data_IF_530733586309
#
_entry.id   IF_530733586309
#
_cell.length_a   1.000
_cell.length_b   1.000
_cell.length_c   1.000
_cell.angle_alpha   90.00
_cell.angle_beta   90.00
_cell.angle_gamma   90.00
#
_symmetry.space_group_name_H-M   'P 1'
#
loop_
_entity.id
_entity.type
_entity.pdbx_description
1 polymer ?
#
# COMPACT_ATOMS: atom_id res chain seq x y z
N UNK A 1 -11.25 -27.85 2.77
CA UNK A 1 -9.92 -26.63 3.47
C UNK A 1 -10.85 -25.54 4.01
N UNK A 2 -10.29 -24.36 4.83
CA UNK A 2 -10.63 -23.24 4.62
C UNK A 2 -9.83 -22.16 3.83
N UNK A 3 -10.72 -21.53 3.62
CA UNK A 3 -9.74 -20.07 2.54
C UNK A 3 -8.74 -19.59 3.59
N UNK A 4 -7.44 -19.66 2.71
CA UNK A 4 -6.17 -19.22 3.58
C UNK A 4 -5.90 -18.01 3.60
N UNK A 5 -5.83 -16.69 4.75
CA UNK A 5 -5.40 -15.83 4.75
C UNK A 5 -4.03 -15.39 5.00
N UNK A 6 -3.47 -14.89 4.36
CA UNK A 6 -1.85 -14.69 4.81
C UNK A 6 -1.16 -13.22 4.30
N UNK A 7 -0.97 -12.55 5.14
CA UNK A 7 -0.23 -11.22 5.13
C UNK A 7 1.60 -11.23 4.67
N UNK A 8 1.76 -11.00 3.51
CA UNK A 8 3.40 -10.61 2.72
C UNK A 8 3.94 -9.51 3.63
N UNK A 9 5.34 -10.34 3.84
CA UNK A 9 6.28 -9.40 4.45
C UNK A 9 6.53 -8.87 3.23
N UNK A 10 7.07 -7.28 3.95
CA UNK A 10 7.67 -6.30 2.54
C UNK A 10 8.49 -6.76 1.81
N UNK A 11 9.61 -8.07 2.12
CA UNK A 11 10.15 -8.50 1.04
C UNK A 11 9.63 -9.70 0.14
N UNK A 12 8.26 -9.83 0.21
CA UNK A 12 7.33 -10.36 -0.57
C UNK A 12 6.60 -9.49 -1.65
N UNK A 13 6.51 -7.82 -1.21
CA UNK A 13 5.82 -7.01 -1.72
C UNK A 13 6.39 -6.40 -2.75
N UNK A 14 7.03 -6.38 -4.33
CA UNK A 14 7.37 -5.33 -4.82
C UNK A 14 6.41 -5.09 -6.32
N UNK A 15 7.04 -3.90 -6.83
CA UNK A 15 6.30 -3.42 -7.51
C UNK A 15 6.10 -3.65 -8.78
N UNK A 16 5.09 -4.57 -9.22
CA UNK A 16 4.50 -5.55 -10.15
C UNK A 16 4.81 -6.62 -10.57
N UNK A 17 4.78 -7.18 -8.65
CA UNK A 17 4.99 -8.74 -8.42
C UNK A 17 5.04 -9.16 -6.83
N UNK A 18 4.45 -10.33 -6.68
CA UNK A 18 4.11 -10.61 -5.33
C UNK A 18 4.62 -12.31 -5.39
N UNK A 19 5.35 -12.52 -4.26
CA UNK A 19 6.21 -13.68 -3.76
C UNK A 19 5.60 -14.20 -2.88
N UNK A 20 4.87 -15.84 -2.81
CA UNK A 20 3.92 -16.28 -2.03
C UNK A 20 5.20 -17.22 -1.65
N UNK A 21 6.11 -17.12 -0.98
CA UNK A 21 7.12 -18.14 -0.13
C UNK A 21 6.75 -18.58 0.81
N UNK A 22 6.30 -20.14 0.96
CA UNK A 22 5.77 -20.84 2.30
C UNK A 22 4.00 -21.09 1.75
N UNK A 23 3.38 -20.68 1.39
CA UNK A 23 2.43 -20.82 0.81
C UNK A 23 2.56 -22.81 0.20
N UNK A 24 1.22 -23.23 0.76
CA UNK A 24 0.94 -24.72 0.07
C UNK A 24 0.67 -24.64 -1.40
N UNK A 25 1.69 -25.47 -1.98
CA UNK A 25 1.60 -25.82 -4.05
C UNK A 25 0.08 -26.16 -4.04
N UNK A 26 -0.37 -26.71 -3.62
CA UNK A 26 -2.05 -26.97 -3.85
C UNK A 26 -3.20 -26.14 -4.15
N UNK A 27 -2.55 -25.30 -3.49
CA UNK A 27 -3.83 -23.93 -3.22
C UNK A 27 -3.31 -22.84 -4.38
N UNK A 28 -2.39 -23.16 -5.07
CA UNK A 28 -2.04 -21.93 -6.00
C UNK A 28 -1.79 -22.72 -7.60
N UNK A 29 -2.32 -21.86 -8.65
CA UNK A 29 -1.97 -22.22 -10.00
C UNK A 29 -0.72 -23.23 -10.10
N UNK A 30 -0.18 -23.78 -11.27
CA UNK A 30 0.67 -24.10 -11.46
C UNK A 30 1.26 -23.59 -12.27
N UNK A 31 2.87 -23.24 -12.34
CA UNK A 31 3.40 -22.77 -13.05
C UNK A 31 3.24 -22.63 -14.48
N UNK A 32 3.24 -21.41 -14.87
CA UNK A 32 2.95 -20.68 -15.92
C UNK A 32 1.48 -20.66 -16.48
N UNK A 33 0.37 -21.06 -15.52
CA UNK A 33 -0.94 -20.93 -15.48
C UNK A 33 -1.69 -19.90 -14.99
N UNK A 34 -2.51 -19.12 -15.58
CA UNK A 34 -3.39 -17.92 -15.30
C UNK A 34 -3.62 -17.87 -13.65
N UNK A 35 -3.07 -16.87 -13.14
CA UNK A 35 -3.87 -16.15 -12.43
C UNK A 35 -4.92 -15.15 -12.53
N UNK A 36 -6.05 -15.25 -11.75
CA UNK A 36 -6.73 -14.45 -11.27
C UNK A 36 -6.53 -13.51 -10.40
N UNK A 37 -6.01 -12.36 -10.25
CA UNK A 37 -6.42 -11.44 -9.25
C UNK A 37 -7.43 -10.50 -9.23
N UNK A 38 -8.28 -10.47 -7.82
CA UNK A 38 -9.37 -9.92 -7.73
C UNK A 38 -8.79 -8.40 -6.40
N UNK A 39 -8.65 -7.47 -6.83
CA UNK A 39 -8.45 -6.74 -5.77
C UNK A 39 -9.91 -6.10 -4.87
N UNK A 40 -9.52 -5.17 -4.23
CA UNK A 40 -10.26 -4.68 -2.72
C UNK A 40 -11.87 -3.75 -3.38
N UNK A 41 -11.80 -3.70 -4.90
CA UNK A 41 -12.93 -2.97 -5.74
C UNK A 41 -13.79 -4.21 -6.46
N UNK A 42 -13.22 -5.66 -6.24
CA UNK A 42 -13.80 -6.64 -6.76
C UNK A 42 -13.39 -7.13 -8.64
N UNK A 43 -12.35 -6.03 -8.99
CA UNK A 43 -11.70 -5.66 -10.14
C UNK A 43 -10.93 -6.97 -10.54
N UNK A 44 -10.78 -7.71 -11.75
CA UNK A 44 -9.97 -8.78 -12.09
C UNK A 44 -8.89 -8.27 -13.18
N UNK A 45 -7.96 -8.68 -12.05
CA UNK A 45 -6.21 -8.75 -13.16
C UNK A 45 -5.85 -10.10 -13.79
N UNK A 46 -5.80 -10.05 -15.02
CA UNK A 46 -5.22 -11.46 -15.46
C UNK A 46 -3.62 -11.38 -15.34
N UNK A 47 -3.19 -12.40 -14.11
CA UNK A 47 -1.65 -12.63 -13.80
C UNK A 47 -1.08 -13.46 -14.71
N UNK A 48 0.58 -14.09 -14.52
CA UNK A 48 0.86 -15.50 -14.56
C UNK A 48 1.20 -15.91 -13.21
N UNK A 49 0.95 -17.21 -12.54
CA UNK A 49 2.62 -17.76 -11.99
C UNK A 49 3.65 -17.81 -12.71
N UNK A 50 4.66 -17.83 -12.10
CA UNK A 50 6.20 -17.73 -12.25
C UNK A 50 6.64 -19.18 -12.00
N UNK A 51 7.17 -20.21 -12.17
CA UNK A 51 7.98 -21.30 -12.13
C UNK A 51 9.07 -21.51 -10.68
N UNK A 52 9.77 -20.70 -10.98
CA UNK A 52 10.88 -20.73 -10.28
C UNK A 52 11.31 -20.08 -8.67
N UNK A 53 9.75 -19.32 -8.28
CA UNK A 53 10.05 -18.79 -7.03
C UNK A 53 8.11 -18.68 -6.01
N UNK A 54 7.38 -19.32 -7.44
CA UNK A 54 6.12 -19.31 -6.27
C UNK A 54 5.78 -17.61 -6.35
N UNK A 55 5.67 -16.77 -7.64
CA UNK A 55 5.33 -15.41 -8.02
C UNK A 55 4.23 -15.30 -8.58
N UNK A 56 3.57 -14.38 -8.75
CA UNK A 56 2.57 -13.71 -9.40
C UNK A 56 3.62 -12.11 -9.97
N UNK A 57 3.18 -12.23 -11.49
CA UNK A 57 4.14 -11.07 -12.26
C UNK A 57 2.95 -10.53 -12.97
N UNK A 58 3.02 -9.34 -13.76
CA UNK A 58 2.42 -8.75 -14.22
C UNK A 58 1.37 -7.47 -13.71
N UNK A 59 1.60 -7.11 -12.12
CA UNK A 59 0.45 -6.57 -11.47
C UNK A 59 0.91 -5.26 -11.47
N UNK A 60 1.43 -4.62 -12.38
CA UNK A 60 2.09 -3.31 -12.52
C UNK A 60 0.90 -2.25 -12.74
N UNK A 61 -0.24 -2.89 -13.54
CA UNK A 61 -1.75 -2.01 -13.72
C UNK A 61 -2.42 -1.60 -12.18
N UNK A 62 -2.21 -2.98 -11.35
CA UNK A 62 -2.93 -3.31 -10.17
C UNK A 62 -2.15 -2.25 -9.31
N UNK A 63 -1.18 -2.53 -8.90
CA UNK A 63 -0.27 -1.39 -8.54
C UNK A 63 -0.36 0.11 -8.50
N UNK A 64 -0.45 0.42 -9.68
CA UNK A 64 -0.87 1.93 -10.19
C UNK A 64 -1.92 2.75 -9.63
N UNK A 65 -3.13 1.66 -10.36
CA UNK A 65 -4.08 1.85 -9.78
C UNK A 65 -4.41 2.43 -8.11
N UNK A 66 -3.55 1.53 -7.29
CA UNK A 66 -3.78 1.56 -6.07
C UNK A 66 -2.53 2.15 -5.40
N UNK A 67 -1.89 2.86 -6.27
CA UNK A 67 -0.87 4.02 -6.08
C UNK A 67 -0.26 3.52 -5.01
N UNK A 68 0.44 2.09 -5.04
CA UNK A 68 1.36 1.35 -3.86
C UNK A 68 2.30 1.59 -4.07
N UNK A 69 3.18 1.64 -2.76
CA UNK A 69 4.40 1.58 -2.81
C UNK A 69 5.41 0.31 -2.59
N UNK A 70 6.38 0.47 -3.18
CA UNK A 70 7.40 -0.64 -2.68
C UNK A 70 7.78 -1.33 -0.86
N UNK A 71 7.40 -2.85 -0.93
CA UNK A 71 7.40 -3.03 0.64
C UNK A 71 5.88 -2.52 1.33
N UNK A 72 4.83 -2.06 0.43
CA UNK A 72 3.53 -2.04 1.29
C UNK A 72 3.01 -3.34 1.93
N UNK A 73 2.13 -3.08 3.17
CA UNK A 73 1.45 -4.20 3.36
C UNK A 73 0.24 -4.86 2.46
N UNK A 74 0.53 -6.29 2.01
CA UNK A 74 -0.33 -6.81 0.86
C UNK A 74 -0.98 -8.07 2.06
N UNK A 75 -2.16 -8.19 1.90
CA UNK A 75 -3.11 -9.31 2.64
C UNK A 75 -3.24 -10.28 1.26
N UNK A 76 -3.43 -11.19 1.35
CA UNK A 76 -4.25 -12.44 0.31
C UNK A 76 -5.19 -13.18 0.91
N UNK A 77 -6.15 -13.40 0.26
CA UNK A 77 -7.25 -14.42 0.79
C UNK A 77 -7.26 -15.63 -0.68
N UNK A 78 -6.89 -17.07 -0.17
CA UNK A 78 -6.81 -17.74 -1.16
C UNK A 78 -7.95 -18.62 -0.57
N UNK A 79 -9.09 -19.28 -1.68
CA UNK A 79 -10.01 -20.12 -1.66
C UNK A 79 -9.18 -20.95 -2.14
N UNK A 80 -9.03 -22.48 -1.19
CA UNK A 80 -8.82 -24.06 -1.68
C UNK A 80 -9.53 -24.24 -3.27
N UNK A 81 -11.29 -23.95 -2.57
CA UNK A 81 -11.73 -24.48 -3.87
C UNK A 81 -11.48 -23.43 -5.29
N UNK A 82 -11.26 -22.50 -5.26
CA UNK A 82 -10.40 -21.56 -6.58
C UNK A 82 -8.89 -21.28 -6.62
N UNK A 83 -8.07 -22.61 -6.67
CA UNK A 83 -6.88 -22.00 -6.43
C UNK A 83 -6.14 -21.16 -7.08
N UNK A 84 -7.66 -20.63 -8.79
CA UNK A 84 -7.17 -19.81 -10.30
C UNK A 84 -7.08 -18.27 -9.45
N UNK A 85 -7.94 -18.25 -8.45
CA UNK A 85 -8.50 -16.67 -8.03
C UNK A 85 -7.59 -16.48 -6.37
N UNK A 86 -7.10 -14.95 -6.64
CA UNK A 86 -6.39 -14.60 -5.52
C UNK A 86 -6.78 -13.60 -5.11
N UNK A 87 -7.35 -13.26 -3.75
CA UNK A 87 -7.78 -11.73 -3.46
C UNK A 87 -6.74 -10.80 -2.83
N UNK A 88 -6.29 -9.94 -3.59
CA UNK A 88 -5.52 -9.40 -2.95
C UNK A 88 -5.89 -7.62 -2.19
N UNK A 89 -5.30 -7.27 -0.79
CA UNK A 89 -5.68 -6.12 -0.50
C UNK A 89 -4.19 -5.16 0.25
N UNK A 90 -4.27 -4.35 -0.37
CA UNK A 90 -3.18 -3.50 0.13
C UNK A 90 -3.56 -2.80 1.72
N UNK A 91 -2.36 -2.71 2.34
CA UNK A 91 -2.84 -1.87 3.60
C UNK A 91 -3.91 -2.41 4.84
N UNK A 92 -4.23 -3.33 5.27
CA UNK A 92 -4.92 -3.45 6.29
C UNK A 92 -5.50 -4.99 6.77
N UNK A 93 -5.87 -5.06 7.71
CA UNK A 93 -6.29 -6.41 8.28
C UNK A 93 -7.48 -7.24 7.88
N UNK A 94 -7.67 -9.00 7.19
CA UNK A 94 -8.92 -9.05 7.51
C UNK A 94 -9.78 -9.15 8.77
N UNK A 95 -10.83 -7.96 9.03
CA UNK A 95 -11.92 -8.33 9.61
C UNK A 95 -12.92 -8.65 8.86
N UNK A 96 -13.57 -9.89 9.57
CA UNK A 96 -14.16 -10.82 8.50
C UNK A 96 -15.66 -10.13 8.44
N UNK A 97 -16.30 -10.03 6.89
CA UNK A 97 -17.26 -10.50 6.35
C UNK A 97 -17.34 -12.12 6.27
N UNK A 98 -18.26 -13.36 6.63
CA UNK A 98 -17.89 -14.80 6.36
C UNK A 98 -19.12 -14.25 4.58
N UNK A 99 -18.30 -15.07 3.36
CA UNK A 99 -19.13 -15.42 2.38
C UNK A 99 -20.10 -16.17 2.55
N UNK A 100 -21.55 -15.01 2.57
CA UNK A 100 -22.47 -16.01 2.39
C UNK A 100 -23.65 -15.34 1.15
N UNK A 101 -23.86 -15.95 0.07
CA UNK A 101 -24.92 -15.81 -0.91
C UNK A 101 -26.06 -14.51 -0.29
N UNK A 102 -26.54 -13.74 -1.11
CA UNK A 102 -27.66 -13.35 -1.49
C UNK A 102 -28.01 -12.07 -2.45
N UNK A 103 -28.38 -12.41 -3.56
CA UNK A 103 -28.61 -10.89 -4.48
C UNK A 103 -29.56 -10.33 -4.07
N UNK A 104 -29.70 -9.35 -4.59
CA UNK A 104 -30.86 -7.91 -3.76
C UNK A 104 -30.73 -7.32 -2.53
N UNK A 105 -29.63 -6.27 -2.83
CA UNK A 105 -30.08 -4.72 -2.26
C UNK A 105 -28.95 -3.94 -3.19
N UNK A 106 -29.23 -2.84 -4.15
CA UNK A 106 -28.00 -1.77 -4.59
C UNK A 106 -28.16 -1.08 -3.09
N UNK A 107 -26.90 -0.54 -3.48
CA UNK A 107 -26.13 0.92 -3.01
C UNK A 107 -26.53 1.19 -1.85
N UNK A 108 -25.50 0.83 -0.87
CA UNK A 108 -24.61 1.43 -0.05
C UNK A 108 -23.69 0.90 0.87
N UNK A 109 -22.37 0.42 0.27
CA UNK A 109 -21.03 0.27 1.29
C UNK A 109 -19.89 0.38 0.47
N UNK A 110 -19.70 0.54 -0.69
CA UNK A 110 -18.20 0.14 -1.27
C UNK A 110 -17.18 1.31 -1.49
N UNK A 111 -17.75 2.72 -0.42
CA UNK A 111 -16.56 3.44 -0.57
C UNK A 111 -16.68 4.43 0.46
N UNK A 112 -16.25 3.60 1.90
CA UNK A 112 -16.33 4.53 3.41
C UNK A 112 -14.82 3.70 3.76
N UNK A 113 -13.86 4.39 3.37
CA UNK A 113 -12.61 4.92 3.52
C UNK A 113 -12.84 6.07 5.43
N UNK A 114 -12.99 5.02 6.31
CA UNK A 114 -13.46 5.67 7.53
C UNK A 114 -12.66 7.42 7.51
N UNK A 115 -13.43 8.22 8.11
CA UNK A 115 -12.52 9.12 8.36
C UNK A 115 -11.22 9.47 9.30
N UNK A 116 -11.39 8.36 10.38
CA UNK A 116 -10.54 7.93 11.08
C UNK A 116 -9.45 7.36 10.45
N UNK A 117 -9.28 6.64 9.18
CA UNK A 117 -8.33 5.91 8.49
C UNK A 117 -7.55 7.04 7.59
N UNK A 118 -8.30 7.95 6.99
CA UNK A 118 -7.91 8.87 5.94
C UNK A 118 -7.07 9.65 7.36
N UNK A 119 -7.52 10.24 8.66
CA UNK A 119 -6.84 11.14 9.46
C UNK A 119 -5.32 10.18 9.62
N UNK A 120 -5.52 8.85 9.98
CA UNK A 120 -4.14 8.27 10.14
C UNK A 120 -3.20 8.27 9.31
N UNK A 121 -3.69 8.46 7.74
CA UNK A 121 -3.15 8.14 6.74
C UNK A 121 -2.38 9.76 6.72
N UNK A 122 -2.91 10.86 6.95
CA UNK A 122 -2.78 12.15 7.12
C UNK A 122 -1.42 11.93 8.07
N UNK A 123 -1.75 12.07 9.21
CA UNK A 123 -0.86 11.74 10.45
C UNK A 123 0.68 10.96 10.24
N UNK A 124 0.51 10.05 9.71
CA UNK A 124 1.89 8.96 8.75
C UNK A 124 2.64 9.95 7.97
N UNK A 125 2.03 11.01 7.12
CA UNK A 125 2.35 11.39 5.85
C UNK A 125 3.15 12.68 6.54
N UNK A 126 2.35 13.61 7.63
CA UNK A 126 3.13 14.61 7.85
C UNK A 126 4.17 14.37 9.05
N UNK A 127 4.09 13.22 9.70
CA UNK A 127 5.19 12.73 10.15
C UNK A 127 6.37 12.31 9.55
N UNK A 128 6.45 11.77 8.45
CA UNK A 128 7.52 11.55 7.38
C UNK A 128 8.12 13.41 7.35
N UNK A 129 7.36 14.06 6.76
CA UNK A 129 7.36 15.20 6.36
C UNK A 129 8.43 16.05 7.34
N UNK A 130 7.95 15.74 8.88
CA UNK A 130 8.47 16.15 10.20
C UNK A 130 10.02 15.68 9.67
N UNK A 131 10.28 14.33 10.38
CA UNK A 131 11.62 13.51 10.33
C UNK A 131 12.29 14.69 9.18
N UNK A 132 11.98 14.18 7.89
CA UNK A 132 12.73 14.70 6.95
C UNK A 132 13.29 16.40 6.99
N UNK A 133 12.50 17.47 7.55
CA UNK A 133 12.59 18.64 8.28
C UNK A 133 13.44 18.35 9.58
N UNK A 134 13.64 17.80 10.34
CA UNK A 134 14.49 17.53 11.20
C UNK A 134 16.08 17.47 10.60
N UNK A 135 15.82 15.96 9.55
CA UNK A 135 16.76 15.47 8.99
C UNK A 135 17.62 16.64 8.24
N UNK A 136 17.35 17.62 7.44
CA UNK A 136 17.62 17.94 6.93
C UNK A 136 18.60 19.80 7.90
N UNK A 137 17.36 19.78 9.02
CA UNK A 137 17.77 21.06 9.68
C UNK A 137 19.51 20.62 10.52
N UNK A 138 19.45 18.88 10.90
CA UNK A 138 20.83 18.29 11.66
C UNK A 138 21.82 18.56 10.50
N UNK A 139 21.31 18.21 9.18
CA UNK A 139 22.40 17.69 8.54
C UNK A 139 23.22 19.30 8.05
N UNK A 140 22.04 20.59 7.90
CA UNK A 140 22.56 21.75 8.22
C UNK A 140 23.02 22.24 8.62
N UNK A 141 23.07 21.93 9.96
CA UNK A 141 23.73 22.68 11.34
C UNK A 141 25.07 21.82 11.06
N UNK A 142 25.00 20.40 11.18
CA UNK A 142 27.02 19.97 11.15
C UNK A 142 27.67 20.38 9.89
N UNK A 143 26.60 20.44 8.47
CA UNK A 143 27.46 21.27 7.52
C UNK A 143 28.20 23.03 7.94
N UNK A 144 27.08 23.70 8.89
CA UNK A 144 27.68 24.58 9.31
C UNK A 144 29.23 25.10 10.19
N UNK A 145 28.81 23.85 11.08
CA UNK A 145 30.04 23.65 11.64
C UNK A 145 31.12 23.46 11.52
N UNK A 146 31.17 22.62 10.19
CA UNK A 146 32.44 22.21 9.61
C UNK A 146 32.86 23.30 8.26
N UNK A 147 32.55 24.56 8.71
CA UNK A 147 32.73 25.59 7.29
C UNK A 147 32.02 25.14 5.62
N UNK A 148 30.92 24.29 5.74
CA UNK A 148 30.46 23.67 4.11
C UNK A 148 29.22 24.87 4.11
N UNK A 149 29.61 25.82 4.03
CA UNK A 149 28.41 27.18 3.70
C UNK A 149 27.62 26.74 2.77
N UNK A 150 28.20 26.55 1.63
CA UNK A 150 27.30 25.85 0.65
C UNK A 150 26.47 25.24 0.92
N UNK A 151 26.77 23.98 1.50
CA UNK A 151 26.00 22.89 1.42
C UNK A 151 25.05 22.90 2.67
N UNK A 152 25.38 23.59 3.97
CA UNK A 152 24.48 24.25 4.87
C UNK A 152 23.29 25.22 4.23
N UNK A 153 23.46 26.00 3.24
CA UNK A 153 22.22 26.51 2.56
C UNK A 153 21.82 25.74 1.36
N UNK A 154 22.34 24.82 1.04
CA UNK A 154 20.94 24.42 0.27
C UNK A 154 20.30 23.41 0.87
N UNK A 155 20.94 22.78 2.08
CA UNK A 155 20.49 21.97 3.03
C UNK A 155 19.13 23.07 3.67
N UNK A 156 19.35 24.13 3.82
CA UNK A 156 18.34 24.78 4.73
C UNK A 156 17.34 25.23 3.66
N UNK A 157 17.74 25.47 2.41
CA UNK A 157 16.94 25.63 1.35
C UNK A 157 15.84 24.52 1.11
N UNK A 158 16.27 23.62 1.14
CA UNK A 158 15.43 22.50 1.19
C UNK A 158 14.65 22.37 2.35
N UNK A 159 15.11 22.44 3.65
CA UNK A 159 14.53 22.19 4.70
C UNK A 159 12.73 23.33 4.71
N UNK A 160 13.12 24.96 3.97
CA UNK A 160 12.48 25.50 4.02
C UNK A 160 11.18 25.04 3.24
N UNK A 161 11.74 24.55 1.49
CA UNK A 161 10.83 23.86 0.80
C UNK A 161 10.10 22.85 1.52
N UNK A 162 10.14 21.87 2.58
CA UNK A 162 9.45 21.05 3.00
C UNK A 162 9.01 21.86 3.99
N UNK A 163 9.18 22.87 4.73
CA UNK A 163 8.39 23.14 5.58
C UNK A 163 7.16 23.84 5.05
N UNK A 164 6.96 24.31 3.70
CA UNK A 164 6.16 25.06 2.86
C UNK A 164 5.23 23.62 2.33
N UNK A 165 5.58 22.99 2.09
CA UNK A 165 5.35 21.35 1.90
C UNK A 165 4.30 20.93 2.87
N UNK A 166 4.89 21.32 4.04
CA UNK A 166 4.71 20.22 5.32
C UNK A 166 3.03 21.12 5.36
N UNK A 167 2.87 22.48 5.62
CA UNK A 167 1.95 23.32 5.81
C UNK A 167 0.80 23.23 5.15
N UNK A 168 1.07 23.24 3.18
CA UNK A 168 -0.31 22.39 2.15
C UNK A 168 -0.82 21.46 2.14
N UNK A 169 0.27 20.10 2.86
CA UNK A 169 -0.75 19.48 3.25
C UNK A 169 -1.37 19.39 4.70
N UNK A 170 -1.08 20.32 5.57
CA UNK A 170 -2.14 20.50 6.87
C UNK A 170 -3.55 21.35 6.43
N UNK A 171 -3.17 21.89 5.14
CA UNK A 171 -4.18 22.56 4.52
C UNK A 171 -5.35 21.61 3.94
N UNK A 172 -4.55 20.72 3.53
CA UNK A 172 -5.79 19.70 2.71
C UNK A 172 -6.29 18.85 4.04
N UNK A 173 -5.73 18.52 4.98
CA UNK A 173 -5.89 17.77 6.44
C UNK A 173 -7.32 18.66 6.82
N UNK A 174 -6.81 19.91 6.86
CA UNK A 174 -8.10 20.74 7.37
C UNK A 174 -9.58 21.29 6.53
N UNK A 175 -9.04 21.06 5.07
CA UNK A 175 -9.93 20.85 4.46
C UNK A 175 -10.86 19.75 4.44
N UNK A 176 -10.57 18.34 4.32
CA UNK A 176 -10.78 17.02 4.63
C UNK A 176 -11.12 17.06 5.58
N UNK A 177 -11.07 16.98 7.09
CA UNK A 177 -12.15 17.22 7.94
C UNK A 177 -13.10 18.07 8.20
N UNK A 178 -13.49 19.13 7.07
CA UNK A 178 -14.63 20.24 7.13
C UNK A 178 -15.39 19.45 6.15
N UNK A 179 -15.00 19.02 5.16
CA UNK A 179 -16.12 18.77 4.17
C UNK A 179 -16.44 17.07 4.60
N UNK A 180 -16.00 16.19 5.33
CA UNK A 180 -16.41 14.53 5.53
C UNK A 180 -17.51 15.17 6.58
N UNK A 181 -18.79 15.39 6.72
CA UNK A 181 -19.74 15.45 8.16
C UNK A 181 -19.01 13.98 9.05
#
# INVERSE_FOLDING_TARGET
>A
MPALKRKLIPTEVNYGLLLLTGLPRDLLPQPTHKVIIVDADGEKFEAKMHSSQMRIDGLTQLHRKHNTYRGQAVTLDIDPLQPGVVNVRFGGTFEGKPMLTNLTQETQSDIAISKDEVNASFDVILKKIENAIIALNHEGAKALENGKYKIARDLMEKGIKMTTYRDKVKEIWDEWVNIVP
#
